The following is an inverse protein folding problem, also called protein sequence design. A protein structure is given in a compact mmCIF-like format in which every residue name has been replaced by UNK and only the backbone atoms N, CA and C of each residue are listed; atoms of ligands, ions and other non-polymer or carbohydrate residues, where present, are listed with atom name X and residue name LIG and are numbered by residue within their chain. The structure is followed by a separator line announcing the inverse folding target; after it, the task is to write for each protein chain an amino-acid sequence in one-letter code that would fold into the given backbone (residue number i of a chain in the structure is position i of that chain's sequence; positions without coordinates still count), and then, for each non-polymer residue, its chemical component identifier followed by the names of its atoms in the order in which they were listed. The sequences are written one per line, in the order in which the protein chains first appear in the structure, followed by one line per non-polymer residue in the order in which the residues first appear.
data_IF_653847923052
#
_entry.id   IF_653847923052
#
_cell.length_a   1.000
_cell.length_b   1.000
_cell.length_c   1.000
_cell.angle_alpha   90.00
_cell.angle_beta   90.00
_cell.angle_gamma   90.00
#
_symmetry.space_group_name_H-M   'P 1'
#
loop_
_entity.id
_entity.type
_entity.pdbx_description
1 polymer ?
#
# COMPACT_ATOMS: atom_id res chain seq x y z
N UNK A 1 18.08 14.61 -11.95
CA UNK A 1 18.73 13.67 -11.13
C UNK A 1 20.30 14.11 -11.79
N UNK A 2 21.26 14.12 -10.96
CA UNK A 2 22.44 14.66 -11.00
C UNK A 2 23.30 13.58 -12.33
N UNK A 3 24.50 13.29 -12.96
CA UNK A 3 24.91 12.84 -13.71
C UNK A 3 25.26 11.90 -13.11
N UNK A 4 25.68 11.42 -11.45
CA UNK A 4 26.57 10.99 -10.23
C UNK A 4 25.33 10.32 -9.86
N UNK A 5 23.75 10.63 -9.73
CA UNK A 5 22.98 10.38 -9.04
C UNK A 5 22.67 8.45 -9.82
N UNK A 6 22.90 7.85 -8.48
CA UNK A 6 22.02 6.06 -8.63
C UNK A 6 20.67 6.06 -7.78
N UNK A 7 19.96 5.29 -8.65
CA UNK A 7 18.49 4.84 -8.13
C UNK A 7 19.25 3.51 -7.54
N UNK A 8 18.72 3.71 -6.33
CA UNK A 8 18.73 2.19 -5.15
C UNK A 8 17.36 1.31 -5.28
N UNK A 9 17.03 0.03 -4.96
CA UNK A 9 15.82 -0.17 -4.92
C UNK A 9 16.22 -1.77 -4.87
N UNK A 10 15.40 -2.77 -3.89
CA UNK A 10 15.11 -3.92 -3.89
C UNK A 10 15.08 -4.64 -5.60
N UNK A 11 15.37 -5.93 -5.52
CA UNK A 11 15.46 -6.51 -7.01
C UNK A 11 14.89 -8.19 -6.48
N UNK A 12 14.62 -7.99 -5.18
CA UNK A 12 13.59 -8.84 -5.14
C UNK A 12 12.08 -9.04 -5.65
N UNK A 13 11.49 -10.03 -6.31
CA UNK A 13 10.44 -10.08 -6.47
C UNK A 13 9.48 -10.70 -5.60
N UNK A 14 9.27 -9.93 -4.77
CA UNK A 14 8.48 -10.40 -3.38
C UNK A 14 8.15 -9.69 -2.27
N UNK A 15 7.38 -10.17 -1.60
CA UNK A 15 7.08 -9.28 -0.03
C UNK A 15 7.44 -10.08 1.39
N UNK A 16 8.02 -9.29 1.86
CA UNK A 16 8.70 -9.85 3.28
C UNK A 16 10.34 -10.64 3.33
N UNK A 17 10.98 -11.33 4.03
CA UNK A 17 11.64 -11.78 4.59
C UNK A 17 11.79 -12.74 3.39
N UNK A 18 12.91 -13.40 2.55
CA UNK A 18 12.64 -14.40 1.10
C UNK A 18 12.94 -15.67 2.01
N UNK A 19 13.36 -15.48 3.28
CA UNK A 19 14.11 -16.88 3.88
C UNK A 19 12.88 -17.22 4.77
N UNK A 20 11.71 -16.26 4.99
CA UNK A 20 10.54 -17.12 5.95
C UNK A 20 9.56 -16.78 5.17
N UNK A 21 9.25 -17.10 3.66
CA UNK A 21 7.71 -16.88 2.94
C UNK A 21 6.84 -17.57 3.72
N UNK A 22 5.95 -16.43 4.36
CA UNK A 22 4.40 -16.88 4.91
C UNK A 22 4.80 -17.44 6.64
N UNK A 23 5.73 -16.72 7.02
CA UNK A 23 6.06 -17.13 8.49
C UNK A 23 6.80 -15.70 8.79
N UNK A 24 7.01 -15.79 9.92
CA UNK A 24 7.69 -14.78 10.93
C UNK A 24 9.16 -14.74 11.15
N UNK A 25 9.83 -14.03 10.61
CA UNK A 25 11.44 -13.78 10.88
C UNK A 25 11.57 -13.52 12.33
N UNK A 26 11.44 -14.53 13.30
CA UNK A 26 11.70 -14.17 14.83
C UNK A 26 12.55 -15.38 15.01
N UNK A 27 13.69 -14.81 16.12
CA UNK A 27 15.47 -15.91 16.63
C UNK A 27 15.08 -17.37 16.27
N UNK A 28 13.94 -17.95 16.72
CA UNK A 28 13.73 -19.37 16.40
C UNK A 28 13.13 -19.96 15.32
N UNK A 29 12.42 -18.97 14.48
CA UNK A 29 11.90 -19.65 12.98
C UNK A 29 12.63 -20.55 11.99
N UNK A 30 12.14 -21.40 11.27
CA UNK A 30 12.65 -22.12 10.28
C UNK A 30 13.11 -20.82 9.29
N UNK A 31 14.17 -21.14 8.76
CA UNK A 31 14.58 -20.41 7.74
C UNK A 31 14.83 -21.20 6.41
N UNK A 32 14.35 -21.13 5.44
CA UNK A 32 14.59 -21.60 3.92
C UNK A 32 16.47 -21.62 3.85
N UNK A 33 16.93 -22.20 3.01
CA UNK A 33 18.56 -22.19 2.73
C UNK A 33 18.35 -21.53 1.09
N UNK A 34 19.47 -20.88 1.18
CA UNK A 34 19.47 -20.02 -0.28
C UNK A 34 19.10 -20.95 -1.10
N UNK A 35 19.67 -22.21 -1.57
CA UNK A 35 19.13 -22.64 -2.61
C UNK A 35 17.26 -23.29 -3.11
N UNK A 36 17.35 -23.24 -1.65
CA UNK A 36 15.34 -22.73 -1.50
C UNK A 36 14.83 -21.66 -1.95
N UNK A 37 15.64 -20.88 -1.19
CA UNK A 37 14.95 -19.49 -1.85
C UNK A 37 15.30 -19.19 -3.33
N UNK A 38 16.29 -19.53 -3.79
CA UNK A 38 16.65 -19.10 -5.15
C UNK A 38 16.09 -19.75 -6.24
N UNK A 39 15.09 -21.26 -5.72
CA UNK A 39 14.20 -21.89 -6.51
C UNK A 39 12.87 -21.68 -6.40
N UNK A 40 12.52 -20.62 -5.25
CA UNK A 40 11.23 -19.81 -5.73
C UNK A 40 11.31 -19.08 -6.74
N UNK A 41 12.41 -18.29 -7.42
CA UNK A 41 12.30 -17.54 -8.64
C UNK A 41 12.29 -16.30 -8.25
N UNK A 42 12.13 -15.77 -6.80
CA UNK A 42 11.47 -14.36 -6.49
C UNK A 42 12.73 -13.48 -6.25
N UNK A 43 13.98 -13.97 -5.97
CA UNK A 43 15.49 -13.86 -6.22
C UNK A 43 16.02 -13.93 -7.31
N UNK A 44 16.65 -12.63 -7.63
CA UNK A 44 17.63 -12.77 -8.93
C UNK A 44 18.69 -13.80 -8.74
N UNK A 45 19.07 -14.57 -9.36
CA UNK A 45 20.21 -15.48 -9.67
C UNK A 45 21.17 -14.78 -10.20
N UNK A 46 21.27 -13.57 -11.15
CA UNK A 46 22.34 -12.87 -11.54
C UNK A 46 21.85 -11.83 -10.71
N UNK A 47 23.60 -11.19 -10.05
CA UNK A 47 23.74 -9.85 -9.41
C UNK A 47 23.68 -8.84 -10.14
N UNK A 48 22.45 -8.30 -9.32
CA UNK A 48 22.26 -6.41 -9.96
C UNK A 48 23.08 -5.37 -9.39
N UNK A 49 23.07 -4.67 -9.87
CA UNK A 49 24.18 -3.82 -9.22
C UNK A 49 23.43 -2.19 -10.21
N UNK A 50 22.63 -1.53 -9.44
CA UNK A 50 22.68 -0.06 -10.48
C UNK A 50 23.91 1.12 -10.32
N UNK A 51 23.59 1.52 -11.34
CA UNK A 51 24.82 2.84 -11.86
C UNK A 51 24.41 3.86 -11.81
N UNK A 52 24.96 4.96 -11.94
CA UNK A 52 24.82 6.22 -12.32
C UNK A 52 25.15 6.50 -13.66
N UNK A 53 24.20 7.06 -14.21
CA UNK A 53 24.53 7.34 -15.80
C UNK A 53 26.01 7.72 -16.45
N UNK A 54 26.83 8.35 -15.20
CA UNK A 54 28.46 8.71 -15.64
C UNK A 54 29.34 7.17 -16.24
N UNK A 55 28.73 6.17 -15.08
CA UNK A 55 29.60 5.46 -14.83
C UNK A 55 28.40 4.09 -15.93
N UNK A 56 27.31 4.16 -16.33
CA UNK A 56 26.79 3.17 -17.44
C UNK A 56 27.67 4.09 -18.57
N UNK A 57 27.98 5.41 -18.87
CA UNK A 57 28.81 5.29 -20.59
C UNK A 57 30.06 5.11 -20.33
N UNK A 58 30.79 4.66 -19.42
CA UNK A 58 31.78 4.65 -19.43
C UNK A 58 31.65 2.87 -19.23
N UNK A 59 30.78 2.31 -18.50
CA UNK A 59 31.39 0.94 -18.62
C UNK A 59 30.75 -0.18 -20.09
N UNK A 60 29.68 0.84 -20.64
CA UNK A 60 29.19 0.35 -22.26
C UNK A 60 30.32 0.23 -22.69
N UNK A 61 31.41 0.96 -22.58
CA UNK A 61 32.92 1.19 -23.04
C UNK A 61 33.63 -0.23 -22.50
N UNK A 62 33.50 -1.09 -21.74
CA UNK A 62 34.68 -1.60 -21.17
C UNK A 62 34.32 -3.00 -20.50
N UNK A 63 33.65 -3.52 -20.70
CA UNK A 63 32.46 -4.57 -19.67
C UNK A 63 33.42 -5.62 -19.34
N UNK A 64 33.50 -6.04 -18.02
CA UNK A 64 33.50 -7.51 -17.45
C UNK A 64 33.40 -7.49 -15.87
N UNK A 65 32.59 -8.39 -14.91
CA UNK A 65 32.52 -8.80 -13.68
C UNK A 65 31.40 -8.97 -12.92
N UNK A 66 31.14 -9.77 -11.58
CA UNK A 66 30.06 -10.09 -10.71
C UNK A 66 30.59 -9.19 -9.53
N UNK A 67 28.96 -9.74 -8.48
CA UNK A 67 29.22 -9.07 -6.65
C UNK A 67 28.32 -10.42 -5.91
N UNK A 68 28.23 -9.39 -4.60
CA UNK A 68 27.67 -10.77 -3.61
C UNK A 68 26.94 -10.14 -3.02
N UNK A 69 25.86 -10.98 -1.98
CA UNK A 69 24.77 -10.99 -0.76
C UNK A 69 25.12 -11.12 0.76
N UNK A 70 24.59 -10.44 1.52
CA UNK A 70 24.63 -10.48 3.25
C UNK A 70 23.01 -10.35 3.93
N UNK A 71 23.34 -11.28 5.10
CA UNK A 71 21.83 -11.10 5.64
C UNK A 71 21.61 -9.95 7.43
N UNK A 72 21.00 -9.52 7.32
CA UNK A 72 20.91 -8.54 8.46
C UNK A 72 19.66 -8.34 9.46
N UNK A 73 19.45 -7.78 10.73
CA UNK A 73 18.73 -7.53 11.53
C UNK A 73 17.65 -6.66 11.20
N UNK A 74 16.60 -6.46 11.60
CA UNK A 74 15.46 -5.63 10.96
C UNK A 74 15.05 -5.00 12.87
N UNK A 75 14.24 -3.77 12.73
CA UNK A 75 13.80 -3.84 14.23
C UNK A 75 12.03 -2.62 13.60
N UNK A 76 11.39 -3.48 14.69
CA UNK A 76 9.72 -2.45 14.67
C UNK A 76 9.77 -1.74 15.21
N UNK A 77 8.67 -0.93 15.62
CA UNK A 77 8.42 -0.23 17.22
C UNK A 77 7.11 0.14 16.85
N UNK A 78 5.95 -0.65 17.61
CA UNK A 78 4.34 -0.54 17.56
C UNK A 78 3.93 0.33 18.71
N UNK A 79 3.24 1.81 18.57
CA UNK A 79 3.02 2.41 19.77
C UNK A 79 1.01 2.14 19.50
N UNK A 80 0.38 1.90 21.08
CA UNK A 80 -1.05 1.77 20.78
C UNK A 80 -1.58 3.26 21.59
N UNK A 81 -2.89 3.45 21.22
CA UNK A 81 -3.63 4.20 22.25
C UNK A 81 -4.98 3.31 22.08
N UNK A 82 -5.46 2.89 23.29
CA UNK A 82 -6.11 1.89 23.75
C UNK A 82 -7.80 2.51 23.61
N UNK A 83 -8.33 2.15 22.53
CA UNK A 83 -10.20 3.10 22.66
C UNK A 83 -10.57 2.26 24.13
N UNK A 84 -12.02 3.75 24.10
CA UNK A 84 -12.74 3.29 25.01
C UNK A 84 -13.43 1.73 25.50
N UNK A 85 -14.50 2.17 23.78
CA UNK A 85 -15.43 1.50 23.84
C UNK A 85 -14.72 0.22 23.25
N UNK A 86 -14.60 -0.46 21.89
CA UNK A 86 -13.98 -1.25 20.92
C UNK A 86 -12.50 -1.56 21.10
N UNK A 87 -11.89 -1.97 22.73
CA UNK A 87 -10.48 -2.20 23.06
C UNK A 87 -9.98 -3.50 21.87
N UNK A 88 -11.08 -4.21 21.65
CA UNK A 88 -10.21 -5.29 20.49
C UNK A 88 -10.39 -5.31 18.87
N UNK A 89 -10.76 -3.74 18.67
CA UNK A 89 -10.62 -3.21 16.86
C UNK A 89 -9.21 -2.18 16.68
N UNK A 90 -8.95 -1.99 15.71
CA UNK A 90 -7.38 -1.81 15.75
C UNK A 90 -7.79 -0.58 14.36
N UNK A 91 -7.50 0.19 14.13
CA UNK A 91 -7.11 1.42 13.33
C UNK A 91 -5.14 1.87 12.94
N UNK A 92 -4.80 0.73 12.21
CA UNK A 92 -3.13 1.08 12.02
C UNK A 92 -3.02 1.85 10.98
N UNK A 93 -1.93 2.67 11.60
CA UNK A 93 -1.13 3.96 10.41
C UNK A 93 0.32 3.29 10.93
N UNK A 94 0.92 3.48 9.52
CA UNK A 94 2.26 3.01 9.21
C UNK A 94 2.66 3.31 8.42
N UNK A 95 4.24 3.25 7.85
CA UNK A 95 5.14 3.80 7.41
C UNK A 95 6.55 3.43 7.48
N UNK A 96 6.93 2.91 6.73
CA UNK A 96 8.71 2.29 6.64
C UNK A 96 9.58 3.30 6.89
N UNK A 97 10.72 3.29 8.11
CA UNK A 97 11.83 3.97 8.65
C UNK A 97 13.30 4.16 7.76
N UNK A 98 13.09 3.03 7.26
CA UNK A 98 14.40 2.63 6.69
C UNK A 98 14.76 3.52 5.58
N UNK A 99 15.67 3.84 5.16
CA UNK A 99 16.38 4.65 3.91
C UNK A 99 17.30 4.24 3.42
N UNK A 100 17.34 4.10 2.10
CA UNK A 100 18.38 3.50 1.00
C UNK A 100 19.63 4.92 1.48
N UNK A 101 19.29 6.51 1.67
CA UNK A 101 20.48 7.22 1.94
C UNK A 101 19.93 8.01 3.00
N UNK A 102 19.42 9.22 2.97
CA UNK A 102 19.15 10.39 4.04
C UNK A 102 17.38 10.40 4.11
N UNK A 103 16.95 9.51 2.90
CA UNK A 103 15.52 9.57 2.60
C UNK A 103 14.40 10.30 3.08
N UNK A 104 15.08 11.88 3.01
CA UNK A 104 14.33 12.97 3.18
C UNK A 104 12.81 12.91 2.50
N UNK A 105 12.66 12.19 1.35
CA UNK A 105 11.34 11.84 1.43
C UNK A 105 10.86 10.78 1.54
N UNK A 106 11.22 9.67 0.78
CA UNK A 106 11.37 7.96 1.01
C UNK A 106 12.20 7.95 2.26
N UNK A 107 11.58 7.03 2.79
CA UNK A 107 10.27 7.47 3.46
C UNK A 107 9.97 8.53 5.04
N UNK A 108 11.43 9.44 5.37
CA UNK A 108 11.41 10.32 6.44
C UNK A 108 10.10 11.39 6.44
N UNK A 109 9.71 11.51 5.14
CA UNK A 109 8.70 12.90 5.21
C UNK A 109 6.94 11.89 5.83
N UNK A 110 6.99 10.66 5.34
CA UNK A 110 6.09 10.12 6.00
C UNK A 110 5.88 9.43 7.65
N UNK A 111 7.36 9.14 7.80
CA UNK A 111 7.80 8.90 9.05
C UNK A 111 7.62 10.58 10.02
N UNK A 112 8.10 11.56 9.79
CA UNK A 112 7.81 12.66 10.16
C UNK A 112 6.11 12.62 11.09
N UNK A 113 5.37 12.40 9.86
CA UNK A 113 4.23 11.90 10.09
C UNK A 113 3.66 11.44 10.98
N UNK A 114 4.58 10.21 10.67
CA UNK A 114 3.77 8.75 11.70
C UNK A 114 4.59 7.84 12.32
N UNK A 115 5.84 8.01 12.01
CA UNK A 115 6.58 6.77 12.97
C UNK A 115 6.09 5.82 13.35
N UNK A 116 6.60 4.09 12.54
CA UNK A 116 7.00 3.04 12.83
C UNK A 116 7.12 1.90 12.08
N UNK A 117 7.63 0.91 11.80
CA UNK A 117 8.35 -0.23 10.51
C UNK A 117 7.81 -1.25 10.97
N UNK A 118 7.60 -2.26 9.56
CA UNK A 118 8.13 -3.62 8.89
C UNK A 118 6.70 -4.56 9.19
N UNK A 119 6.00 -4.21 8.24
CA UNK A 119 4.93 -4.57 8.18
C UNK A 119 4.23 -5.97 7.78
N UNK A 120 5.29 -6.72 6.67
CA UNK A 120 4.95 -7.81 6.49
C UNK A 120 5.01 -8.98 7.24
N UNK A 121 6.74 -9.08 8.30
CA UNK A 121 7.01 -9.93 9.66
C UNK A 121 6.46 -9.69 10.36
N UNK A 122 5.59 -8.29 10.61
CA UNK A 122 4.49 -7.69 11.87
C UNK A 122 3.12 -8.61 11.47
N UNK A 123 2.55 -8.79 10.14
CA UNK A 123 1.14 -9.39 9.77
C UNK A 123 1.59 -10.81 9.88
N UNK A 124 2.44 -11.25 9.57
CA UNK A 124 2.78 -12.71 9.73
C UNK A 124 2.68 -13.26 10.94
N UNK A 125 3.34 -12.51 11.78
CA UNK A 125 3.36 -12.79 13.48
C UNK A 125 1.54 -12.47 13.82
N UNK A 126 1.08 -11.89 13.55
CA UNK A 126 -0.22 -11.33 14.30
C UNK A 126 -1.14 -11.70 13.06
N UNK A 127 -0.83 -12.76 12.19
CA UNK A 127 -2.45 -12.34 11.28
C UNK A 127 -3.19 -12.74 11.75
N UNK A 128 -3.53 -14.09 12.39
CA UNK A 128 -4.62 -14.28 13.26
C UNK A 128 -5.41 -13.26 13.90
N UNK A 129 -4.86 -12.68 15.21
CA UNK A 129 -4.80 -11.54 15.66
C UNK A 129 -5.35 -10.22 14.67
N UNK A 130 -4.34 -9.77 13.90
CA UNK A 130 -4.98 -8.80 13.22
C UNK A 130 -6.00 -8.84 11.92
N UNK A 131 -6.26 -10.48 11.32
CA UNK A 131 -7.49 -10.33 10.37
C UNK A 131 -9.08 -10.73 11.27
N UNK A 132 -9.04 -10.12 12.62
CA UNK A 132 -9.51 -10.89 13.05
C UNK A 132 -10.18 -8.89 13.81
N UNK A 133 -9.49 -8.28 13.55
CA UNK A 133 -9.45 -6.80 14.62
C UNK A 133 -9.15 -5.84 14.29
N UNK A 134 -8.48 -5.72 12.92
CA UNK A 134 -8.16 -4.95 12.44
C UNK A 134 -9.52 -4.09 11.36
N UNK A 135 -9.45 -2.89 11.44
CA UNK A 135 -10.37 -2.06 10.79
C UNK A 135 -10.18 -1.48 9.32
N UNK A 136 -9.07 -1.01 9.38
CA UNK A 136 -7.90 -0.39 8.12
C UNK A 136 -6.72 -0.19 8.31
N UNK A 137 -6.10 -0.18 7.38
CA UNK A 137 -4.36 0.20 7.12
C UNK A 137 -4.46 1.23 6.81
N UNK A 138 -4.12 2.80 7.24
CA UNK A 138 -3.71 3.45 6.30
C UNK A 138 -1.80 4.20 6.35
N UNK A 139 -2.04 4.23 5.23
CA UNK A 139 0.12 3.99 4.64
C UNK A 139 0.03 5.61 4.41
N UNK A 140 1.09 6.22 4.62
CA UNK A 140 1.80 7.37 4.94
C UNK A 140 3.31 7.26 4.36
N UNK A 141 3.84 6.53 3.32
CA UNK A 141 5.25 6.32 2.69
C UNK A 141 6.01 7.69 2.63
N UNK A 142 5.44 8.54 1.62
CA UNK A 142 5.99 9.84 1.15
C UNK A 142 5.05 10.78 1.37
N UNK A 143 4.79 11.26 2.38
CA UNK A 143 4.13 12.44 3.13
C UNK A 143 4.50 13.65 2.27
N UNK A 144 5.49 13.93 1.73
CA UNK A 144 6.06 15.28 0.54
C UNK A 144 6.88 14.86 -0.51
N UNK A 145 6.11 14.92 -1.48
CA UNK A 145 6.25 15.00 -3.05
C UNK A 145 5.63 15.87 -3.61
N UNK A 146 6.68 16.36 -4.73
CA UNK A 146 6.38 17.23 -5.48
C UNK A 146 5.05 16.76 -6.35
N UNK A 147 3.93 17.60 -7.26
CA UNK A 147 3.26 16.99 -7.90
C UNK A 147 1.56 17.17 -6.56
N UNK A 148 0.65 16.95 -8.04
CA UNK A 148 -1.22 17.12 -7.35
C UNK A 148 -0.98 15.65 -6.22
N UNK A 149 -1.94 16.34 -5.27
CA UNK A 149 -2.20 14.89 -3.83
C UNK A 149 -2.58 13.57 -4.57
N UNK A 150 -2.47 12.71 -4.46
CA UNK A 150 -2.47 10.92 -4.87
C UNK A 150 -2.99 10.32 -3.74
N UNK A 151 -3.98 9.66 -3.92
CA UNK A 151 -4.54 8.63 -3.31
C UNK A 151 -5.01 7.56 -3.68
N UNK A 152 -4.12 6.21 -3.24
CA UNK A 152 -4.58 4.98 -3.76
C UNK A 152 -5.69 4.11 -2.51
N UNK A 153 -6.47 3.47 -2.94
CA UNK A 153 -7.41 2.99 -1.26
C UNK A 153 -8.45 1.38 -2.32
N UNK A 154 -8.32 0.45 -1.02
CA UNK A 154 -10.09 -0.63 -1.29
C UNK A 154 -10.88 0.37 -1.45
N UNK A 155 -11.82 -0.08 -2.48
CA UNK A 155 -13.09 0.59 -2.97
C UNK A 155 -14.14 1.22 -1.80
N UNK A 156 -14.09 0.36 -1.06
CA UNK A 156 -14.82 1.24 0.65
C UNK A 156 -14.54 2.19 1.43
N UNK A 157 -13.49 2.19 1.20
CA UNK A 157 -12.51 3.56 1.39
C UNK A 157 -12.62 5.05 0.59
N UNK A 158 -12.67 4.75 -0.77
CA UNK A 158 -12.98 5.87 -1.56
C UNK A 158 -13.42 7.29 -1.33
N UNK A 159 -15.13 7.48 -0.31
CA UNK A 159 -15.86 8.09 -0.38
C UNK A 159 -15.05 8.63 0.94
N UNK A 160 -14.48 8.37 1.99
CA UNK A 160 -13.77 8.88 3.46
C UNK A 160 -13.08 9.64 2.78
N UNK A 161 -12.13 9.11 2.14
CA UNK A 161 -10.79 9.97 1.45
C UNK A 161 -11.40 11.35 0.90
N UNK A 162 -12.58 11.06 -0.27
CA UNK A 162 -12.94 12.34 -0.93
C UNK A 162 -13.95 13.65 0.25
N UNK A 163 -14.32 12.60 1.11
CA UNK A 163 -15.17 13.77 2.38
C UNK A 163 -14.05 14.59 2.93
N UNK A 164 -12.99 14.06 3.19
CA UNK A 164 -11.79 14.10 4.11
C UNK A 164 -11.04 15.50 3.27
N UNK A 165 -10.60 15.08 1.80
CA UNK A 165 -10.31 15.95 0.50
C UNK A 165 -11.38 17.43 0.88
N UNK A 166 -12.61 17.02 0.91
CA UNK A 166 -13.54 18.41 0.66
C UNK A 166 -12.98 19.06 1.83
N UNK A 167 -12.64 19.06 3.07
CA UNK A 167 -12.85 19.29 4.41
C UNK A 167 -11.77 20.21 4.50
N UNK A 168 -10.12 19.77 3.85
CA UNK A 168 -8.98 20.23 4.45
C UNK A 168 -8.70 20.99 3.25
N UNK A 169 -8.10 22.62 3.49
CA UNK A 169 -7.53 23.76 2.48
C UNK A 169 -6.21 22.88 1.71
N UNK A 170 -6.17 23.43 0.67
CA UNK A 170 -5.68 22.93 0.03
C UNK A 170 -4.02 24.40 0.16
N UNK A 171 -3.06 23.65 0.59
CA UNK A 171 -1.77 24.54 1.16
C UNK A 171 -1.29 25.52 -0.06
N UNK A 172 -1.57 25.33 -0.93
CA UNK A 172 -0.74 25.68 -2.37
C UNK A 172 -1.76 26.95 -2.92
N UNK A 173 -3.01 26.98 -2.35
CA UNK A 173 -3.99 27.32 -2.86
C UNK A 173 -4.97 27.63 -1.79
N UNK A 174 -4.89 28.29 -0.65
CA UNK A 174 -5.90 28.65 0.48
C UNK A 174 -7.80 29.08 -0.06
N UNK A 175 -7.72 29.77 -1.03
CA UNK A 175 -8.92 29.76 -1.53
C UNK A 175 -9.64 28.58 -2.10
N UNK A 176 -9.07 27.46 -1.66
CA UNK A 176 -9.61 26.25 -2.37
C UNK A 176 -9.52 25.05 -1.32
N UNK A 177 -10.24 23.81 -1.70
CA UNK A 177 -9.69 22.59 -0.80
C UNK A 177 -9.04 21.87 -1.75
N UNK A 178 -8.02 20.50 -0.84
CA UNK A 178 -7.16 19.55 -1.58
C UNK A 178 -8.34 19.23 -2.70
N UNK A 179 -9.46 18.88 -2.50
CA UNK A 179 -10.21 18.32 -3.34
C UNK A 179 -10.44 19.12 -4.60
N UNK A 180 -10.26 20.53 -5.14
CA UNK A 180 -10.72 21.40 -5.64
C UNK A 180 -9.60 20.88 -6.80
N UNK A 181 -8.48 21.35 -6.15
CA UNK A 181 -6.74 21.03 -6.77
C UNK A 181 -6.66 20.11 -7.11
N UNK A 182 -7.23 18.53 -6.49
CA UNK A 182 -6.90 17.43 -7.34
C UNK A 182 -8.03 16.96 -8.10
N UNK A 183 -9.21 17.80 -8.20
CA UNK A 183 -10.02 17.65 -9.50
C UNK A 183 -9.43 18.29 -10.99
N UNK A 184 -9.22 19.46 -10.72
CA UNK A 184 -7.99 20.13 -11.60
C UNK A 184 -7.15 19.78 -11.96
N UNK A 185 -6.01 18.63 -11.48
CA UNK A 185 -5.26 18.18 -11.74
C UNK A 185 -5.28 16.64 -12.95
N UNK A 186 -6.67 16.23 -12.87
CA UNK A 186 -6.97 14.80 -13.07
C UNK A 186 -7.54 14.88 -14.50
N UNK A 187 -7.85 16.37 -15.64
CA UNK A 187 -8.42 16.76 -16.60
C UNK A 187 -9.73 15.97 -16.66
N UNK A 188 -10.64 15.04 -15.57
CA UNK A 188 -11.87 14.86 -15.34
C UNK A 188 -12.65 15.22 -14.96
N UNK A 189 -14.06 14.52 -14.62
CA UNK A 189 -15.13 15.35 -14.32
C UNK A 189 -15.62 14.85 -12.57
N UNK A 190 -14.51 13.90 -12.19
CA UNK A 190 -14.55 13.42 -10.98
C UNK A 190 -13.08 13.26 -10.57
N UNK A 191 -12.82 13.10 -9.26
CA UNK A 191 -11.73 12.21 -8.94
C UNK A 191 -11.18 10.78 -9.23
N UNK A 192 -10.49 10.16 -9.37
CA UNK A 192 -9.50 9.33 -9.21
C UNK A 192 -8.69 8.55 -8.74
N UNK A 193 -9.55 7.73 -7.22
CA UNK A 193 -8.01 7.26 -6.57
C UNK A 193 -7.69 5.54 -7.25
N UNK A 194 -6.21 5.62 -7.22
CA UNK A 194 -5.64 4.40 -7.48
C UNK A 194 -6.36 2.95 -6.69
N UNK A 195 -5.95 2.10 -7.07
CA UNK A 195 -5.76 0.89 -6.68
C UNK A 195 -4.87 0.18 -5.98
N UNK A 196 -4.64 -0.48 -4.85
CA UNK A 196 -3.55 -1.19 -4.10
C UNK A 196 -3.31 -2.77 -4.85
N UNK A 197 -3.28 -2.42 -5.96
CA UNK A 197 -2.86 -4.27 -6.62
C UNK A 197 -1.57 -4.40 -6.58
N UNK A 198 -0.52 -3.44 -6.71
CA UNK A 198 1.11 -3.37 -6.44
C UNK A 198 1.67 -3.99 -4.72
N UNK A 199 3.12 -4.28 -4.99
CA UNK A 199 3.41 -4.40 -3.71
C UNK A 199 4.50 -3.07 -3.59
N UNK A 200 4.19 -1.99 -3.52
CA UNK A 200 4.72 -1.31 -3.99
C UNK A 200 5.34 0.03 -2.57
N UNK A 201 4.56 -0.57 -1.73
CA UNK A 201 4.64 0.15 0.29
C UNK A 201 4.13 -1.60 1.00
N UNK A 202 4.03 -0.60 2.32
CA UNK A 202 3.92 -1.58 3.86
C UNK A 202 2.45 -1.96 3.37
N UNK A 203 1.47 -1.50 2.88
CA UNK A 203 -0.04 -1.57 2.54
C UNK A 203 -0.12 -2.92 1.62
N UNK A 204 0.83 -3.48 1.03
CA UNK A 204 0.67 -5.40 0.55
C UNK A 204 0.68 -6.09 1.64
N UNK A 205 1.16 -6.26 1.95
CA UNK A 205 1.20 -6.86 3.12
C UNK A 205 -0.33 -7.22 3.85
N UNK A 206 -1.12 -5.61 4.11
CA UNK A 206 -2.33 -5.96 4.53
C UNK A 206 -3.51 -6.15 3.80
N UNK A 207 -3.00 -5.58 2.42
CA UNK A 207 -4.66 -6.04 1.25
C UNK A 207 -4.09 -6.99 1.11
N UNK A 208 -3.02 -7.93 0.49
CA UNK A 208 -2.60 -9.23 -0.04
C UNK A 208 -3.05 -9.91 0.99
N UNK A 209 -2.21 -10.12 1.50
CA UNK A 209 -1.82 -11.43 2.84
C UNK A 209 -3.15 -12.09 3.67
N UNK A 210 -4.15 -10.47 4.65
CA UNK A 210 -4.81 -10.59 5.59
C UNK A 210 -6.24 -10.01 4.82
N UNK A 211 -6.53 -9.48 3.76
CA UNK A 211 -7.38 -9.10 3.51
C UNK A 211 -7.79 -7.45 3.69
N UNK A 212 -7.14 -6.69 4.49
CA UNK A 212 -7.47 -5.37 5.61
C UNK A 212 -7.51 -4.23 4.53
N UNK A 213 -9.39 -3.94 4.86
CA UNK A 213 -9.25 -2.33 4.14
C UNK A 213 -7.73 -1.36 4.13
N UNK A 214 -7.50 -0.75 3.28
CA UNK A 214 -6.05 0.27 3.29
C UNK A 214 -6.42 1.00 2.30
N UNK A 215 -5.16 2.14 2.47
CA UNK A 215 -5.18 3.57 2.18
C UNK A 215 -3.84 4.06 1.82
N UNK A 216 -3.65 4.11 0.82
CA UNK A 216 -2.00 4.91 0.86
C UNK A 216 -2.22 6.10 0.09
N UNK A 217 -1.48 7.22 0.35
CA UNK A 217 -1.90 8.61 0.20
C UNK A 217 -0.01 9.81 0.20
N UNK A 218 0.11 10.03 -0.78
CA UNK A 218 0.61 11.16 -0.95
C UNK A 218 0.57 12.33 -1.68
N UNK A 219 1.30 13.22 -0.72
CA UNK A 219 0.96 14.69 -1.32
C UNK A 219 1.33 15.76 -0.29
N UNK A 220 2.28 17.12 -0.72
CA UNK A 220 3.32 18.19 0.88
C UNK A 220 2.80 18.24 1.88
N UNK A 221 0.98 17.86 1.85
CA UNK A 221 0.64 17.81 3.17
C UNK A 221 -0.25 16.93 3.90
N UNK A 222 -0.47 15.54 3.47
CA UNK A 222 -1.12 14.37 4.16
C UNK A 222 -1.38 14.38 5.29
N UNK A 223 -0.77 14.53 6.12
CA UNK A 223 -1.02 14.52 7.60
C UNK A 223 -2.81 14.96 8.31
N UNK A 224 -3.39 16.21 7.21
CA UNK A 224 -4.65 16.56 8.10
C UNK A 224 -5.52 15.77 7.69
N UNK A 225 -5.68 15.02 6.20
CA UNK A 225 -6.44 14.15 5.81
C UNK A 225 -6.51 12.92 6.07
N UNK A 226 -5.10 12.52 6.58
CA UNK A 226 -4.74 10.85 6.67
C UNK A 226 -5.05 11.31 8.51
N UNK A 227 -5.24 12.12 9.37
CA UNK A 227 -5.35 12.13 10.62
C UNK A 227 -7.27 12.05 10.71
N UNK A 228 -7.93 12.88 9.86
CA UNK A 228 -9.08 12.80 9.67
C UNK A 228 -9.66 11.87 9.28
N UNK A 229 -9.12 10.75 8.86
CA UNK A 229 -9.58 9.71 7.78
C UNK A 229 -9.11 8.63 9.03
N UNK A 230 -8.21 8.56 10.17
CA UNK A 230 -7.81 8.00 11.24
C UNK A 230 -9.26 8.18 11.91
N UNK A 231 -8.96 9.18 12.62
CA UNK A 231 -10.13 9.71 13.87
C UNK A 231 -11.88 9.61 13.59
N UNK A 232 -12.23 9.19 12.38
CA UNK A 232 -13.55 8.88 11.66
C UNK A 232 -13.37 7.32 11.78
N UNK A 233 -12.49 6.65 11.34
CA UNK A 233 -12.37 5.35 11.33
C UNK A 233 -12.11 4.75 13.38
N UNK A 234 -11.50 5.65 14.00
CA UNK A 234 -11.43 5.07 15.02
C UNK A 234 -12.99 6.01 16.20
N UNK A 235 -13.33 6.67 16.05
CA UNK A 235 -14.46 6.97 16.55
C UNK A 235 -15.89 7.37 16.46
N UNK A 236 -16.31 6.99 14.84
CA UNK A 236 -17.41 7.12 13.95
C UNK A 236 -18.04 5.80 14.85
N UNK A 237 -19.15 6.15 15.53
CA UNK A 237 -20.54 4.74 15.82
C UNK A 237 -20.66 4.13 14.48
N UNK A 238 -20.27 4.30 13.69
CA UNK A 238 -20.84 3.02 12.32
C UNK A 238 -19.86 3.48 11.50
N UNK A 239 -18.96 2.61 11.12
CA UNK A 239 -17.72 2.95 10.02
C UNK A 239 -18.28 3.42 8.82
N UNK A 240 -17.40 4.15 8.14
CA UNK A 240 -17.82 4.29 6.82
C UNK A 240 -17.51 3.90 5.56
N UNK A 241 -18.02 2.96 5.76
CA UNK A 241 -17.69 1.97 4.58
C UNK A 241 -18.51 1.84 3.67
N UNK A 242 -18.40 2.04 1.96
CA UNK A 242 -19.29 2.07 1.36
C UNK A 242 -19.02 1.03 0.24
N UNK A 243 -19.50 -0.02 0.98
CA UNK A 243 -19.55 -1.51 0.13
C UNK A 243 -19.83 -1.39 -1.70
N UNK A 244 -20.89 -0.34 -1.82
CA UNK A 244 -21.53 -0.30 -3.23
C UNK A 244 -20.13 -0.01 -4.25
N UNK A 245 -19.30 0.94 -3.75
CA UNK A 245 -18.55 1.28 -4.30
C UNK A 245 -17.14 -0.34 -5.03
N UNK A 246 -17.27 -1.21 -3.52
CA UNK A 246 -16.48 -2.13 -3.91
C UNK A 246 -17.49 -3.00 -5.16
N UNK A 247 -18.62 -3.23 -4.88
CA UNK A 247 -19.61 -3.64 -6.11
C UNK A 247 -19.37 -2.79 -7.66
N UNK A 248 -19.09 -1.83 -7.23
CA UNK A 248 -19.24 -1.02 -8.33
C UNK A 248 -17.78 -1.21 -9.46
N UNK A 249 -16.18 -1.30 -8.56
CA UNK A 249 -15.13 -1.64 -8.77
C UNK A 249 -15.26 -3.13 -9.45
N UNK A 250 -15.94 -3.99 -8.84
CA UNK A 250 -16.19 -5.85 -9.23
C UNK A 250 -16.54 -5.88 -10.43
N UNK A 251 -17.78 -4.68 -11.02
CA UNK A 251 -18.34 -4.60 -12.27
C UNK A 251 -17.34 -3.88 -13.47
N UNK A 252 -16.64 -2.69 -13.40
CA UNK A 252 -15.88 -2.46 -14.34
C UNK A 252 -14.30 -3.64 -14.79
N UNK A 253 -13.67 -4.53 -13.22
CA UNK A 253 -12.97 -5.27 -14.11
C UNK A 253 -13.23 -6.66 -14.21
N UNK A 254 -14.63 -6.83 -14.03
CA UNK A 254 -15.32 -8.18 -15.10
C UNK A 254 -15.57 -7.46 -16.20
N UNK A 255 -15.93 -6.47 -16.18
CA UNK A 255 -16.59 -6.28 -18.11
C UNK A 255 -14.81 -5.63 -18.86
N UNK A 256 -13.74 -5.17 -18.14
CA UNK A 256 -12.01 -5.50 -18.61
C UNK A 256 -11.56 -6.77 -18.82
N UNK A 257 -12.48 -7.75 -17.61
CA UNK A 257 -11.78 -9.06 -18.19
C UNK A 257 -12.61 -9.93 -19.54
N UNK A 258 -13.97 -9.16 -19.44
CA UNK A 258 -14.92 -9.97 -20.50
C UNK A 258 -14.17 -9.48 -21.80
N UNK A 259 -13.62 -8.15 -22.12
CA UNK A 259 -13.04 -7.51 -22.82
C UNK A 259 -11.74 -8.50 -23.39
N UNK A 260 -11.33 -8.84 -22.73
CA UNK A 260 -10.10 -9.52 -22.79
C UNK A 260 -10.29 -11.04 -23.33
N UNK A 261 -11.24 -12.10 -23.01
CA UNK A 261 -11.79 -13.35 -22.94
C UNK A 261 -12.70 -13.37 -24.03
N UNK A 262 -13.15 -12.56 -24.67
CA UNK A 262 -14.47 -12.51 -25.68
C UNK A 262 -14.22 -13.28 -26.12
N UNK A 263 -13.01 -14.08 -27.00
CA UNK A 263 -12.66 -15.01 -28.07
C UNK A 263 -12.38 -16.13 -27.59
N UNK A 264 -12.17 -16.62 -26.10
CA UNK A 264 -11.57 -17.87 -25.18
C UNK A 264 -13.40 -18.58 -25.07
N UNK A 265 -14.60 -18.40 -25.31
CA UNK A 265 -16.19 -19.27 -25.01
C UNK A 265 -15.88 -19.39 -23.73
N UNK A 266 -15.22 -18.24 -22.88
CA UNK A 266 -15.54 -18.78 -21.25
C UNK A 266 -16.65 -17.64 -20.81
N UNK A 267 -17.53 -18.22 -19.70
CA UNK A 267 -18.82 -17.44 -19.77
C UNK A 267 -18.18 -16.71 -18.04
N UNK A 268 -18.99 -14.98 -17.82
CA UNK A 268 -18.54 -14.58 -16.87
C UNK A 268 -20.22 -14.23 -16.30
N UNK A 269 -21.39 -14.93 -16.68
CA UNK A 269 -22.63 -14.82 -16.25
C UNK A 269 -22.21 -15.10 -14.62
N UNK A 270 -21.89 -15.77 -14.41
CA UNK A 270 -22.22 -16.42 -13.05
C UNK A 270 -20.99 -15.36 -11.88
N UNK A 271 -20.08 -14.94 -13.02
CA UNK A 271 -19.36 -13.51 -11.75
C UNK A 271 -20.46 -12.43 -11.52
N UNK A 272 -20.73 -12.40 -13.31
CA UNK A 272 -21.65 -10.94 -12.72
C UNK A 272 -22.67 -10.86 -12.10
N UNK A 273 -23.21 -12.50 -11.38
CA UNK A 273 -24.20 -12.43 -10.81
C UNK A 273 -23.72 -12.83 -9.41
N UNK A 274 -22.90 -13.04 -9.26
CA UNK A 274 -22.40 -12.59 -7.66
C UNK A 274 -22.14 -11.29 -7.48
N UNK A 275 -21.41 -10.34 -8.13
CA UNK A 275 -21.53 -9.09 -7.99
C UNK A 275 -22.80 -8.29 -8.21
N UNK A 276 -23.66 -8.58 -8.69
CA UNK A 276 -25.21 -8.37 -8.41
C UNK A 276 -25.95 -8.91 -7.14
N UNK A 277 -25.12 -9.86 -6.89
CA UNK A 277 -25.75 -10.00 -5.13
C UNK A 277 -25.20 -9.16 -4.14
N UNK A 278 -23.95 -8.67 -4.10
CA UNK A 278 -23.14 -8.17 -3.64
C UNK A 278 -23.77 -6.44 -3.47
N UNK A 279 -24.46 -6.37 -4.15
CA UNK A 279 -25.03 -4.49 -4.60
C UNK A 279 -26.39 -4.91 -3.68
N UNK A 280 -26.87 -5.91 -3.38
CA UNK A 280 -28.32 -6.12 -2.83
C UNK A 280 -27.66 -6.03 -1.42
N UNK A 281 -28.54 -5.31 -0.84
CA UNK A 281 -27.90 -4.66 0.67
C UNK A 281 -28.37 -5.47 1.52
N UNK A 282 -27.42 -6.33 2.18
CA UNK A 282 -27.17 -7.41 2.92
C UNK A 282 -28.75 -7.28 3.73
N UNK A 283 -29.69 -8.12 3.45
CA UNK A 283 -30.51 -7.92 4.40
C UNK A 283 -29.87 -8.84 5.76
N UNK A 284 -29.38 -8.09 6.95
CA UNK A 284 -29.30 -8.56 8.34
C UNK A 284 -30.57 -9.71 8.71
N UNK A 285 -29.95 -10.57 8.13
CA UNK A 285 -30.27 -12.06 9.38
C UNK A 285 -30.13 -11.94 10.61
N UNK A 286 -31.21 -11.18 11.19
CA UNK A 286 -31.58 -11.10 12.59
C UNK A 286 -32.41 -12.19 12.60
N UNK A 287 -32.06 -13.17 13.52
CA UNK A 287 -31.95 -14.38 13.94
C UNK A 287 -31.74 -14.83 15.20
#
# INVERSE_FOLDING_TARGET
MPPSGVQVGSVYDGTGDPTTSGWPSTGECERLSNEEVENEGNVPLIPSLPISWANGDAIIRTIGGKGQQVISTIQNVIGVIEGEEERDRFVILGNHHDAWTFGVVDPNSGTATLLEIGSTEWVEENREMLAARVVAYLNVDCAVQGGPFRASATPQLDEIIIQAAQQVQDPDNTSQTIYHSWLASGNDTTVKLGRLGGAGSDYAAFVQHIGTPAIDMSFGQVASIWGLVALRLADDEVLPFNYLSYASELQKSAEHLEAEISDKGISLVPLYASIEKLKQPQQLRMT
#
